data_IF_378979966688
#
_entry.id   IF_378979966688
#
_cell.length_a   1.000
_cell.length_b   1.000
_cell.length_c   1.000
_cell.angle_alpha   90.00
_cell.angle_beta   90.00
_cell.angle_gamma   90.00
#
_symmetry.space_group_name_H-M   'P 1'
#
loop_
_entity.id
_entity.type
_entity.pdbx_description
1 polymer ?
#
# COMPACT_ATOMS: atom_id res chain seq x y z
N UNK A 1 19.35 13.09 23.05
CA UNK A 1 18.84 11.98 21.30
C UNK A 1 17.45 12.84 21.37
N UNK A 2 17.00 13.53 19.80
CA UNK A 2 15.40 13.93 20.12
C UNK A 2 14.65 12.73 19.48
N UNK A 3 13.69 12.73 20.21
CA UNK A 3 12.35 11.61 20.31
C UNK A 3 12.29 11.89 18.55
N UNK A 4 12.69 11.01 18.12
CA UNK A 4 11.34 10.73 16.69
C UNK A 4 10.11 10.80 16.92
N UNK A 5 9.40 11.68 16.89
CA UNK A 5 7.55 12.03 16.59
C UNK A 5 7.00 11.41 15.17
N UNK A 6 6.56 9.98 15.32
CA UNK A 6 5.80 9.61 13.93
C UNK A 6 4.27 10.14 14.22
N UNK A 7 4.25 11.51 13.26
CA UNK A 7 2.46 11.88 13.23
C UNK A 7 2.04 10.53 11.93
N UNK A 8 1.03 10.27 12.14
CA UNK A 8 0.18 10.04 10.92
C UNK A 8 -0.82 11.40 10.81
N UNK A 9 -0.01 11.93 9.51
CA UNK A 9 -1.03 12.99 8.84
C UNK A 9 -1.91 12.39 8.17
N UNK A 10 -3.05 12.80 8.01
CA UNK A 10 -4.71 12.27 7.50
C UNK A 10 -4.41 11.73 5.91
N UNK A 11 -4.92 10.87 5.39
CA UNK A 11 -4.57 10.69 3.95
C UNK A 11 -4.72 11.72 2.62
N UNK A 12 -5.77 12.37 3.64
CA UNK A 12 -6.30 13.26 2.30
C UNK A 12 -5.34 14.77 2.09
N UNK A 13 -4.53 14.73 3.22
CA UNK A 13 -3.71 15.79 3.01
C UNK A 13 -2.31 15.52 2.20
N UNK A 14 -2.03 13.72 1.62
CA UNK A 14 -1.18 13.39 1.13
C UNK A 14 -1.38 13.30 -0.37
N UNK A 15 -2.91 12.80 -0.74
CA UNK A 15 -2.88 13.13 -1.91
C UNK A 15 -4.59 14.02 -2.50
N UNK A 16 -4.30 15.06 -3.02
CA UNK A 16 -5.13 15.90 -3.68
C UNK A 16 -5.37 15.27 -5.36
N UNK A 17 -5.09 14.16 -5.24
CA UNK A 17 -5.38 14.20 -6.76
C UNK A 17 -6.89 13.03 -6.91
N UNK A 18 -7.36 12.38 -5.43
CA UNK A 18 -8.34 12.15 -5.07
C UNK A 18 -9.68 13.06 -5.76
N UNK A 19 -9.84 14.14 -6.41
CA UNK A 19 -10.76 14.80 -7.34
C UNK A 19 -10.94 14.44 -8.35
N UNK A 20 -10.10 13.93 -9.39
CA UNK A 20 -10.19 12.97 -10.55
C UNK A 20 -11.12 11.65 -10.63
N UNK A 21 -11.69 11.65 -11.39
CA UNK A 21 -12.79 10.38 -11.14
C UNK A 21 -11.65 9.64 -11.12
N UNK A 22 -11.10 8.62 -9.98
CA UNK A 22 -10.66 7.63 -9.99
C UNK A 22 -11.47 6.32 -9.98
N UNK A 23 -11.60 6.08 -11.12
CA UNK A 23 -12.82 4.56 -11.36
C UNK A 23 -11.85 3.36 -11.57
N UNK A 24 -12.19 3.14 -9.56
CA UNK A 24 -11.07 1.62 -9.72
C UNK A 24 -11.39 0.95 -10.47
N UNK A 25 -10.94 0.04 -11.74
CA UNK A 25 -10.89 -1.32 -11.90
C UNK A 25 -12.25 -2.23 -11.00
N UNK A 26 -13.14 -2.98 -12.00
CA UNK A 26 -14.27 -3.93 -11.22
C UNK A 26 -12.91 -4.52 -10.43
N UNK A 27 -12.14 -5.32 -11.33
CA UNK A 27 -11.03 -6.42 -10.99
C UNK A 27 -10.33 -6.03 -9.67
N UNK A 28 -10.07 -4.74 -9.24
CA UNK A 28 -9.41 -4.08 -8.52
C UNK A 28 -10.26 -4.48 -7.00
N UNK A 29 -11.62 -3.93 -7.22
CA UNK A 29 -12.80 -3.97 -6.60
C UNK A 29 -13.19 -5.70 -5.91
N UNK A 30 -13.00 -6.57 -6.96
CA UNK A 30 -13.49 -7.40 -6.55
C UNK A 30 -12.37 -8.49 -5.76
N UNK A 31 -11.20 -8.04 -6.02
CA UNK A 31 -9.82 -8.09 -5.52
C UNK A 31 -9.93 -7.91 -3.99
N UNK A 32 -10.34 -6.35 -3.95
CA UNK A 32 -10.41 -5.96 -2.18
C UNK A 32 -11.42 -6.68 -1.86
N UNK A 33 -12.55 -7.27 -2.29
CA UNK A 33 -13.86 -8.04 -1.68
C UNK A 33 -13.50 -9.18 -1.36
N UNK A 34 -12.78 -10.39 -2.19
CA UNK A 34 -11.66 -11.48 -2.10
C UNK A 34 -10.79 -11.08 -0.73
N UNK A 35 -9.86 -10.23 -0.59
CA UNK A 35 -8.99 -9.73 0.73
C UNK A 35 -9.89 -9.25 1.82
N UNK A 36 -11.44 -9.15 1.74
CA UNK A 36 -12.09 -8.74 3.03
C UNK A 36 -11.44 -7.38 3.44
N UNK A 37 -11.47 -6.18 2.64
CA UNK A 37 -11.05 -4.82 2.60
C UNK A 37 -12.16 -4.30 3.23
N UNK A 38 -12.68 -3.21 3.93
CA UNK A 38 -13.08 -2.55 4.04
C UNK A 38 -13.76 -1.87 3.65
N UNK A 39 -15.08 -1.60 2.77
CA UNK A 39 -15.58 -0.73 1.93
C UNK A 39 -15.45 0.55 1.63
N UNK A 40 -15.53 1.47 2.61
CA UNK A 40 -14.35 2.69 3.29
C UNK A 40 -13.28 2.70 3.04
N UNK A 41 -12.69 1.95 2.71
CA UNK A 41 -10.87 1.95 2.13
C UNK A 41 -10.62 1.96 0.74
N UNK A 42 -11.73 1.17 0.05
CA UNK A 42 -11.61 0.87 -1.55
C UNK A 42 -10.95 2.03 -2.17
N UNK A 43 -11.64 2.90 -2.50
CA UNK A 43 -11.40 4.23 -2.89
C UNK A 43 -9.89 5.05 -2.46
N UNK A 44 -9.69 5.16 -1.51
CA UNK A 44 -8.52 5.34 -0.97
C UNK A 44 -7.57 4.84 -1.22
N UNK A 45 -7.56 2.98 -0.80
CA UNK A 45 -6.26 2.13 -1.36
C UNK A 45 -6.50 2.31 -2.74
N UNK A 46 -7.60 2.00 -3.60
CA UNK A 46 -7.41 2.19 -4.86
C UNK A 46 -6.29 3.51 -5.47
N UNK A 47 -6.54 4.40 -5.06
CA UNK A 47 -6.29 6.12 -4.98
C UNK A 47 -4.77 5.64 -4.51
N UNK A 48 -4.04 4.87 -3.61
CA UNK A 48 -2.81 4.97 -3.44
C UNK A 48 -1.86 3.96 -4.67
N UNK A 49 -3.00 2.71 -4.95
CA UNK A 49 -2.03 1.57 -5.70
C UNK A 49 -1.90 2.73 -6.97
N UNK A 50 -2.50 3.13 -7.71
CA UNK A 50 -2.68 3.86 -8.69
C UNK A 50 -1.36 4.99 -8.61
N UNK A 51 -1.62 5.49 -7.80
CA UNK A 51 -0.21 6.65 -7.60
C UNK A 51 1.24 6.19 -7.23
N UNK A 52 1.11 4.55 -6.71
CA UNK A 52 2.42 4.11 -7.07
C UNK A 52 2.58 2.86 -8.18
N UNK A 53 1.81 3.09 -9.24
CA UNK A 53 1.95 2.32 -10.01
C UNK A 53 1.94 0.75 -10.22
N UNK A 54 0.75 0.29 -8.95
CA UNK A 54 0.42 -1.12 -8.46
C UNK A 54 -1.47 -1.13 -9.12
N UNK A 55 -1.64 -0.57 -9.84
CA UNK A 55 -3.31 -0.18 -10.36
C UNK A 55 -3.62 -1.20 -11.02
N UNK A 56 -3.06 -2.49 -11.39
CA UNK A 56 -2.57 -3.59 -12.04
C UNK A 56 -3.26 -4.87 -11.37
N UNK A 57 -4.37 -5.83 -10.97
CA UNK A 57 -4.90 -6.54 -10.59
C UNK A 57 -4.20 -7.45 -9.52
N UNK A 58 -2.50 -8.03 -10.67
CA UNK A 58 -2.12 -8.86 -10.47
C UNK A 58 -0.66 -8.23 -9.30
N UNK A 59 -0.40 -7.29 -9.70
CA UNK A 59 0.39 -6.39 -8.46
C UNK A 59 0.38 -5.73 -7.54
N UNK A 60 -1.48 -5.59 -7.62
CA UNK A 60 -2.25 -5.37 -6.11
C UNK A 60 -2.39 -6.20 -5.43
N UNK A 61 -2.62 -7.60 -6.17
CA UNK A 61 -2.76 -8.93 -5.09
C UNK A 61 -1.56 -9.20 -4.79
N UNK A 62 -0.43 -9.25 -5.01
CA UNK A 62 1.04 -9.20 -4.35
C UNK A 62 1.17 -8.67 -3.59
N UNK A 63 1.06 -7.25 -4.17
CA UNK A 63 1.25 -6.24 -2.97
C UNK A 63 0.72 -6.39 -1.83
N UNK A 64 -0.86 -6.62 -2.13
CA UNK A 64 -1.37 -6.55 -0.20
C UNK A 64 -1.61 -8.48 0.09
N UNK A 65 -1.11 -9.42 -0.95
CA UNK A 65 -0.75 -10.61 0.11
C UNK A 65 0.48 -10.34 1.27
N UNK A 66 -0.26 -10.96 2.40
CA UNK A 66 -0.12 -11.38 3.64
C UNK A 66 1.44 -12.10 3.74
N UNK A 67 0.58 -13.29 2.99
CA UNK A 67 2.08 -14.18 2.65
C UNK A 67 3.04 -13.95 1.32
N UNK A 68 2.95 -12.85 0.82
CA UNK A 68 3.72 -12.50 0.27
C UNK A 68 5.27 -12.24 1.09
N UNK A 69 5.98 -13.22 0.50
CA UNK A 69 7.52 -12.89 1.50
C UNK A 69 8.69 -12.59 0.54
N UNK A 70 8.31 -12.08 -0.43
CA UNK A 70 8.79 -10.53 -1.18
C UNK A 70 9.43 -9.33 -0.55
N UNK A 71 8.04 -8.89 0.55
CA UNK A 71 8.50 -7.80 1.63
C UNK A 71 9.46 -8.11 2.49
N UNK A 72 9.75 -9.53 2.67
CA UNK A 72 10.43 -9.32 3.67
C UNK A 72 11.62 -9.86 3.20
N UNK A 73 12.41 -10.23 1.85
CA UNK A 73 12.87 -10.66 0.95
C UNK A 73 14.53 -10.04 1.66
N UNK A 74 15.70 -10.54 2.56
CA UNK A 74 16.22 -9.59 2.97
C UNK A 74 17.56 -9.19 1.97
N UNK A 75 17.26 -9.69 0.79
CA UNK A 75 18.11 -9.26 -0.57
C UNK A 75 17.74 -7.51 -0.93
N UNK A 76 15.97 -7.61 -0.80
CA UNK A 76 15.96 -6.07 -1.25
C UNK A 76 15.84 -5.28 -0.14
N UNK A 77 16.20 -5.30 1.26
CA UNK A 77 16.33 -4.45 2.46
C UNK A 77 18.15 -3.94 1.80
N UNK A 78 18.25 -2.83 1.41
CA UNK A 78 19.81 -2.44 0.99
C UNK A 78 20.88 -2.14 2.36
N UNK A 79 20.36 -1.93 3.74
CA UNK A 79 20.74 -2.16 4.75
C UNK A 79 20.63 -2.94 5.82
N UNK A 80 19.81 -3.55 5.91
CA UNK A 80 19.60 -4.27 7.09
C UNK A 80 20.46 -5.51 7.70
N UNK A 81 21.93 -5.15 6.84
CA UNK A 81 22.67 -6.02 7.59
C UNK A 81 23.03 -6.00 8.76
N UNK A 82 22.60 -4.38 9.29
CA UNK A 82 23.72 -3.77 10.49
C UNK A 82 22.63 -3.69 11.52
N UNK A 83 20.86 -4.12 11.25
CA UNK A 83 20.34 -3.38 12.20
C UNK A 83 19.54 -5.33 12.67
N UNK A 84 19.57 -6.03 12.84
CA UNK A 84 19.29 -7.23 13.08
C UNK A 84 20.36 -7.72 14.14
N UNK A 85 21.46 -7.05 14.89
CA UNK A 85 21.70 -7.39 15.98
C UNK A 85 21.23 -6.05 16.98
N UNK A 86 20.23 -6.97 17.80
CA UNK A 86 21.15 -7.80 19.01
C UNK A 86 19.84 -8.42 19.68
#
# INVERSE_FOLDING_TARGET
>A
MPARAWRLEPVASLHPAASGELQASAELLQLFADLLIPKPLHLSLATLLQSRGLADPVHARQFLDRNDRTLHDPHLLPDATGLIAR
#
